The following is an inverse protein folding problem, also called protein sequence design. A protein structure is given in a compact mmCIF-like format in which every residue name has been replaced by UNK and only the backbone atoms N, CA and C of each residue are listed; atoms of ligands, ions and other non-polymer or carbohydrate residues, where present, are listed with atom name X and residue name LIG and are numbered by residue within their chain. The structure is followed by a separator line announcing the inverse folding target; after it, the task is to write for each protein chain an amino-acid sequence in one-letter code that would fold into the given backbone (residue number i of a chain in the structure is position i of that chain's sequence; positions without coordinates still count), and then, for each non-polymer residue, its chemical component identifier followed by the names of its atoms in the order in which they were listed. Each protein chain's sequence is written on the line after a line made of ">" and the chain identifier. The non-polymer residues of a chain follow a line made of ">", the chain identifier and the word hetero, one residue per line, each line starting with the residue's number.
data_IF_860655615634
#
_entry.id   IF_860655615634
#
_cell.length_a   1.000
_cell.length_b   1.000
_cell.length_c   1.000
_cell.angle_alpha   90.00
_cell.angle_beta   90.00
_cell.angle_gamma   90.00
#
_symmetry.space_group_name_H-M   'P 1'
#
loop_
_entity.id
_entity.type
_entity.pdbx_description
1 polymer ?
#
# COMPACT_ATOMS: atom_id res chain seq x y z
N UNK A 1 20.86 2.70 -8.48
CA UNK A 1 19.08 2.24 -8.23
C UNK A 1 19.31 0.53 -7.76
N UNK A 2 18.48 0.65 -6.96
CA UNK A 2 17.61 -0.76 -5.98
C UNK A 2 16.44 -0.50 -6.43
N UNK A 3 15.85 -1.57 -7.17
CA UNK A 3 14.20 -1.89 -7.46
C UNK A 3 13.62 -2.90 -6.89
N UNK A 4 12.47 -2.44 -5.88
CA UNK A 4 11.90 -3.33 -5.14
C UNK A 4 10.76 -3.87 -5.83
N UNK A 5 11.15 -5.58 -6.05
CA UNK A 5 10.42 -6.55 -7.08
C UNK A 5 9.34 -6.97 -6.33
N UNK A 6 9.18 -6.86 -5.60
CA UNK A 6 8.23 -7.08 -4.05
C UNK A 6 7.06 -6.32 -3.62
N UNK A 7 5.55 -6.51 -3.46
CA UNK A 7 4.40 -5.30 -2.30
C UNK A 7 5.29 -5.79 -1.39
N UNK A 8 5.64 -6.48 -0.77
CA UNK A 8 6.27 -6.39 0.63
C UNK A 8 7.53 -5.64 1.19
N UNK A 9 7.93 -5.60 -0.10
CA UNK A 9 9.70 -4.77 -0.01
C UNK A 9 9.74 -3.36 0.38
N UNK A 10 8.56 -2.37 0.29
CA UNK A 10 8.33 -1.32 0.67
C UNK A 10 8.42 -0.94 2.26
N UNK A 11 8.25 -1.88 3.05
CA UNK A 11 7.98 -1.71 4.34
C UNK A 11 9.69 -1.61 4.94
N UNK A 12 10.20 -2.53 4.58
CA UNK A 12 11.39 -2.84 4.57
C UNK A 12 12.56 -1.44 3.62
N UNK A 13 11.89 -0.70 3.66
CA UNK A 13 12.97 0.71 2.94
C UNK A 13 13.61 1.44 4.33
N UNK A 14 13.32 1.50 5.72
CA UNK A 14 13.93 2.20 6.14
C UNK A 14 15.24 1.00 6.63
N UNK A 15 14.99 -0.24 6.78
CA UNK A 15 16.23 -0.93 6.64
C UNK A 15 17.13 -0.72 5.62
N UNK A 16 16.62 -1.14 5.13
CA UNK A 16 17.78 -0.87 3.47
C UNK A 16 18.24 0.26 3.46
N UNK A 17 17.95 1.39 3.97
CA UNK A 17 18.64 2.55 3.60
C UNK A 17 19.45 2.47 4.90
N UNK A 18 19.98 2.00 5.71
CA UNK A 18 20.53 1.78 7.02
C UNK A 18 21.76 0.91 6.34
N UNK A 19 21.69 0.43 5.65
CA UNK A 19 22.57 -0.86 4.66
C UNK A 19 23.42 0.06 3.37
N UNK A 20 23.05 0.56 2.72
CA UNK A 20 23.06 0.62 1.47
C UNK A 20 23.37 2.39 1.26
N UNK A 21 24.39 2.69 0.10
CA UNK A 21 25.24 4.22 0.54
C UNK A 21 24.40 4.78 -0.23
N UNK A 22 24.07 6.44 0.52
CA UNK A 22 23.32 7.16 0.37
C UNK A 22 23.26 7.63 -1.36
N UNK A 23 23.82 7.30 -2.26
CA UNK A 23 23.94 7.68 -3.73
C UNK A 23 22.95 6.86 -4.34
N UNK A 24 22.42 5.19 -3.77
CA UNK A 24 21.26 4.79 -4.47
C UNK A 24 20.00 5.30 -4.19
N UNK A 25 19.55 4.98 -5.31
CA UNK A 25 17.47 5.43 -5.33
C UNK A 25 17.48 4.32 -5.75
N UNK A 26 16.40 3.95 -4.44
CA UNK A 26 15.10 3.19 -4.27
C UNK A 26 13.94 3.31 -4.91
N UNK A 27 13.90 2.43 -5.83
CA UNK A 27 12.55 2.08 -7.06
C UNK A 27 11.81 1.44 -6.32
N UNK A 28 10.18 1.53 -6.15
CA UNK A 28 9.23 0.82 -6.34
C UNK A 28 7.94 1.18 -6.60
N UNK A 29 6.96 0.09 -6.97
CA UNK A 29 6.02 0.34 -8.16
C UNK A 29 5.07 0.94 -7.27
N UNK A 30 4.03 1.65 -5.46
CA UNK A 30 3.76 1.76 -5.38
C UNK A 30 3.30 3.17 -5.71
N UNK A 31 3.79 4.05 -5.58
CA UNK A 31 3.15 5.45 -6.18
C UNK A 31 2.79 5.48 -7.83
N UNK A 32 3.35 4.62 -8.54
CA UNK A 32 3.13 4.33 -10.29
C UNK A 32 1.78 3.90 -10.18
N UNK A 33 1.24 2.47 -9.67
CA UNK A 33 0.30 2.51 -9.48
C UNK A 33 -1.00 2.82 -9.12
N UNK A 34 -0.38 3.95 -8.01
CA UNK A 34 -1.78 4.58 -7.49
C UNK A 34 -2.29 5.72 -8.14
N UNK A 35 -1.02 5.95 -8.97
CA UNK A 35 -1.14 7.09 -10.00
C UNK A 35 -2.08 6.83 -11.28
N UNK A 36 -1.64 5.25 -11.64
CA UNK A 36 -2.19 5.12 -12.50
C UNK A 36 -3.57 4.37 -12.50
N UNK A 37 -3.95 3.91 -11.51
CA UNK A 37 -5.21 3.38 -10.99
C UNK A 37 -6.13 4.92 -10.89
N UNK A 38 -5.65 6.14 -10.38
CA UNK A 38 -6.23 7.08 -10.05
C UNK A 38 -6.88 8.21 -11.94
N UNK A 39 -5.64 7.75 -12.71
CA UNK A 39 -5.82 7.79 -13.79
C UNK A 39 -7.32 7.15 -14.62
N UNK A 40 -7.22 5.44 -14.35
CA UNK A 40 -8.58 5.30 -15.08
C UNK A 40 -9.22 5.52 -14.22
N UNK A 41 -9.27 5.54 -13.01
CA UNK A 41 -10.68 5.91 -12.46
C UNK A 41 -11.45 7.45 -12.69
N UNK A 42 -10.68 8.34 -12.99
CA UNK A 42 -11.06 9.75 -13.79
C UNK A 42 -11.63 9.33 -15.19
N UNK A 43 -10.67 8.63 -15.84
CA UNK A 43 -11.16 8.24 -17.36
C UNK A 43 -12.68 7.91 -17.50
N UNK A 44 -12.81 6.74 -16.43
CA UNK A 44 -14.36 6.08 -16.39
C UNK A 44 -15.37 6.89 -15.90
N UNK A 45 -14.89 8.04 -15.26
CA UNK A 45 -15.67 8.90 -13.94
C UNK A 45 -16.08 8.55 -13.00
N UNK A 46 -15.09 7.37 -12.35
CA UNK A 46 -15.24 6.67 -11.25
C UNK A 46 -15.07 6.94 -10.19
N UNK A 47 -14.04 8.75 -9.87
CA UNK A 47 -13.58 8.65 -9.43
C UNK A 47 -14.39 9.57 -8.06
N UNK A 48 -14.16 9.45 -6.96
CA UNK A 48 -14.96 9.76 -5.70
C UNK A 48 -14.41 11.13 -5.74
N UNK A 49 -15.22 12.31 -5.82
CA UNK A 49 -14.67 13.78 -5.75
C UNK A 49 -15.12 14.44 -4.38
N UNK A 50 -16.02 13.59 -3.84
CA UNK A 50 -16.77 14.15 -2.22
C UNK A 50 -15.84 14.33 -0.97
N UNK A 51 -15.76 15.09 -0.40
CA UNK A 51 -14.66 15.28 0.81
C UNK A 51 -15.44 14.37 2.09
N UNK A 52 -16.39 13.03 2.05
CA UNK A 52 -17.16 12.10 2.54
C UNK A 52 -15.80 11.80 3.79
N UNK A 53 -16.35 11.20 4.54
CA UNK A 53 -15.81 10.43 5.21
C UNK A 53 -15.42 8.98 4.47
N UNK A 54 -14.34 8.50 4.32
CA UNK A 54 -14.47 7.32 3.43
C UNK A 54 -14.41 6.05 4.62
N UNK A 55 -14.99 4.91 4.90
CA UNK A 55 -14.96 3.63 5.48
C UNK A 55 -13.98 2.94 4.79
N UNK A 56 -12.79 2.25 5.36
CA UNK A 56 -12.29 1.37 4.62
C UNK A 56 -12.15 0.09 5.37
N UNK A 57 -12.71 -1.05 4.65
CA UNK A 57 -12.42 -2.49 5.12
C UNK A 57 -11.70 -3.43 4.58
N UNK A 58 -11.03 -3.83 5.76
CA UNK A 58 -9.92 -4.92 5.02
C UNK A 58 -10.39 -6.54 5.26
N UNK A 59 -10.34 -7.29 4.38
CA UNK A 59 -10.68 -8.50 4.57
C UNK A 59 -9.36 -9.20 4.41
N UNK A 60 -9.36 -10.40 5.27
CA UNK A 60 -8.37 -11.28 5.57
C UNK A 60 -8.70 -12.74 5.19
N UNK A 61 -8.24 -13.84 4.91
CA UNK A 61 -8.31 -15.03 4.85
C UNK A 61 -7.77 -15.95 5.57
N UNK A 62 -6.90 -15.36 6.50
CA UNK A 62 -5.64 -15.85 7.78
C UNK A 62 -5.97 -14.90 9.10
N UNK A 63 -5.11 -14.90 10.11
CA UNK A 63 -4.93 -14.11 11.23
C UNK A 63 -4.59 -12.86 10.87
N UNK A 64 -5.95 -12.17 11.16
CA UNK A 64 -5.72 -10.35 11.06
C UNK A 64 -4.57 -9.49 11.86
N UNK A 65 -3.86 -10.12 13.03
CA UNK A 65 -2.91 -9.84 13.08
C UNK A 65 -1.76 -9.07 13.17
N UNK A 66 -1.14 -9.58 11.81
CA UNK A 66 -0.38 -9.14 10.76
C UNK A 66 -0.33 -7.49 9.72
N UNK A 67 -1.89 -8.01 9.47
CA UNK A 67 -2.46 -6.97 8.65
C UNK A 67 -2.58 -5.93 9.53
N UNK A 68 -3.28 -6.06 10.90
CA UNK A 68 -3.23 -4.99 11.78
C UNK A 68 -2.29 -4.23 11.89
N UNK A 69 -0.99 -4.94 12.70
CA UNK A 69 0.49 -4.33 12.73
C UNK A 69 0.95 -3.58 11.66
N UNK A 70 0.69 -4.11 10.08
CA UNK A 70 1.15 -3.08 8.87
C UNK A 70 -0.37 -2.04 8.96
N UNK A 71 -1.22 -1.83 9.13
CA UNK A 71 -2.19 -0.91 9.13
C UNK A 71 -2.11 0.28 10.51
N UNK A 72 -1.70 -0.21 11.41
CA UNK A 72 -1.40 0.35 12.82
C UNK A 72 -2.94 0.42 13.45
N UNK A 73 -3.57 -0.10 13.56
CA UNK A 73 -4.77 -0.44 14.08
C UNK A 73 -5.79 0.19 14.14
N UNK A 74 -5.97 1.11 12.57
CA UNK A 74 -6.90 2.04 12.47
C UNK A 74 -7.93 2.20 11.39
N UNK A 75 -8.10 0.15 10.65
CA UNK A 75 -8.98 -0.08 9.94
C UNK A 75 -9.43 -1.01 10.90
N UNK A 76 -10.78 -1.18 10.18
CA UNK A 76 -11.62 -2.40 10.27
C UNK A 76 -11.42 -3.43 9.65
N UNK A 77 -10.77 -4.79 9.80
CA UNK A 77 -10.44 -5.49 9.95
C UNK A 77 -11.71 -7.00 9.69
N UNK A 78 -11.84 -8.02 8.41
CA UNK A 78 -12.70 -8.97 8.82
C UNK A 78 -11.96 -9.98 8.31
N UNK A 79 -12.09 -10.84 9.15
CA UNK A 79 -11.99 -12.15 8.92
C UNK A 79 -12.69 -13.06 7.99
N UNK A 80 -12.16 -13.53 6.46
CA UNK A 80 -13.54 -14.03 6.19
C UNK A 80 -12.41 -15.21 5.31
N UNK A 81 -12.88 -16.55 5.10
CA UNK A 81 -12.80 -17.19 4.12
C UNK A 81 -13.23 -17.24 2.84
N UNK A 82 -12.59 -17.22 1.58
CA UNK A 82 -12.43 -16.89 0.10
C UNK A 82 -11.44 -17.48 -0.80
#
# INVERSE_FOLDING_TARGET
>A
YLVLGCSHYPYLIPQIKKIIPSNIKIIDSGEAVAKQTKNILNKNNLLHLKNNKVSNVFYSNVNSDVLNTILGNRYSIIEQDF
#
